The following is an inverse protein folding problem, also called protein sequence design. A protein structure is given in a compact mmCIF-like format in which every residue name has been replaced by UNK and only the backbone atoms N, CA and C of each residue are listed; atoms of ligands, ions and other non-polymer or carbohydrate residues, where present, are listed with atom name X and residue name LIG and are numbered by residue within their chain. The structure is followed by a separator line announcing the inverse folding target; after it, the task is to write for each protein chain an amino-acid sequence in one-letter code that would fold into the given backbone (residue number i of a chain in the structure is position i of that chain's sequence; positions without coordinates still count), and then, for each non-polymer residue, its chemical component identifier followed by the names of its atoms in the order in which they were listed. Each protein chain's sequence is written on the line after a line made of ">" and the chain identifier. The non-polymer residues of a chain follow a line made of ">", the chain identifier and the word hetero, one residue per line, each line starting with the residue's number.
data_IF_224123790849
#
_entry.id   IF_224123790849
#
_cell.length_a   1.000
_cell.length_b   1.000
_cell.length_c   1.000
_cell.angle_alpha   90.00
_cell.angle_beta   90.00
_cell.angle_gamma   90.00
#
_symmetry.space_group_name_H-M   'P 1'
#
loop_
_entity.id
_entity.type
_entity.pdbx_description
1 polymer ?
#
# COMPACT_ATOMS: atom_id res chain seq x y z
N UNK A 1 -6.37 -7.38 19.70
CA UNK A 1 -6.88 -5.43 19.76
C UNK A 1 -6.03 -4.74 20.85
N UNK A 2 -5.99 -4.97 21.97
CA UNK A 2 -4.71 -4.54 22.70
C UNK A 2 -3.43 -5.09 22.89
N UNK A 3 -3.19 -6.45 21.90
CA UNK A 3 -1.74 -6.33 21.79
C UNK A 3 -0.70 -6.00 20.72
N UNK A 4 -1.41 -5.58 20.13
CA UNK A 4 -0.89 -4.50 18.97
C UNK A 4 -0.80 -2.91 19.09
N UNK A 5 -2.22 -2.47 20.00
CA UNK A 5 -2.09 -1.55 20.62
C UNK A 5 -2.68 -0.53 19.37
N UNK A 6 -3.28 -1.40 18.24
CA UNK A 6 -3.83 -0.57 16.87
C UNK A 6 -4.92 0.59 17.82
N UNK A 7 -5.58 0.63 18.72
CA UNK A 7 -6.52 1.94 19.17
C UNK A 7 -5.76 3.35 18.46
N UNK A 8 -4.24 2.99 18.80
CA UNK A 8 -3.32 4.49 18.88
C UNK A 8 -2.59 4.66 17.55
N UNK A 9 -3.11 3.41 16.97
CA UNK A 9 -1.99 3.47 15.26
C UNK A 9 -2.83 4.58 14.57
N UNK A 10 -1.90 5.98 14.29
CA UNK A 10 -2.14 6.72 13.21
C UNK A 10 -1.72 6.95 11.76
N UNK A 11 0.04 6.30 11.85
CA UNK A 11 0.36 6.42 10.42
C UNK A 11 0.77 4.54 10.16
N UNK A 12 1.01 4.30 8.97
CA UNK A 12 1.43 3.15 8.85
C UNK A 12 2.80 3.73 7.50
N UNK A 13 3.52 3.61 7.78
CA UNK A 13 4.52 4.18 6.40
C UNK A 13 4.90 2.41 5.81
N UNK A 14 4.79 2.18 5.05
CA UNK A 14 4.61 1.09 3.46
C UNK A 14 6.58 1.28 3.16
N UNK A 15 7.21 0.38 2.89
CA UNK A 15 8.71 0.31 2.44
C UNK A 15 8.29 0.06 1.05
N UNK A 16 8.61 0.43 -0.29
CA UNK A 16 8.40 0.27 -1.82
C UNK A 16 9.48 -0.11 -1.89
N UNK A 17 10.70 0.33 -1.44
CA UNK A 17 12.33 -0.56 -1.69
C UNK A 17 11.89 -2.37 -1.88
N UNK A 18 12.55 -2.52 -2.96
CA UNK A 18 12.60 -4.00 -3.52
C UNK A 18 13.67 -4.55 -3.06
N UNK A 19 13.68 -5.90 -2.83
CA UNK A 19 14.80 -6.84 -2.41
C UNK A 19 15.42 -6.71 -3.53
N UNK A 20 16.61 -7.95 -3.14
CA UNK A 20 17.22 -8.53 -4.08
C UNK A 20 16.86 -8.76 -5.40
N UNK A 21 15.75 -9.73 -5.43
CA UNK A 21 14.90 -10.49 -6.77
C UNK A 21 13.34 -9.41 -7.32
N UNK A 22 13.95 -8.05 -6.49
CA UNK A 22 12.63 -7.14 -7.70
C UNK A 22 11.41 -6.83 -7.21
N UNK A 23 11.21 -7.54 -6.20
CA UNK A 23 9.71 -7.76 -5.33
C UNK A 23 9.99 -6.33 -4.08
N UNK A 24 8.88 -6.04 -4.10
CA UNK A 24 8.16 -5.04 -2.81
C UNK A 24 7.48 -5.72 -2.29
N UNK A 25 6.96 -4.68 -1.20
CA UNK A 25 5.93 -5.36 -0.42
C UNK A 25 4.60 -5.77 -0.98
N UNK A 26 4.20 -4.69 -2.06
CA UNK A 26 2.80 -4.83 -2.65
C UNK A 26 2.90 -5.96 -3.99
N UNK A 27 4.50 -6.07 -4.50
CA UNK A 27 4.20 -7.17 -5.43
C UNK A 27 4.32 -8.73 -5.07
N UNK A 28 5.01 -8.87 -3.49
CA UNK A 28 4.94 -10.35 -3.89
C UNK A 28 3.69 -10.86 -3.07
N UNK A 29 3.02 -11.92 -3.51
CA UNK A 29 1.70 -12.22 -3.29
C UNK A 29 1.42 -12.51 -2.02
N UNK A 30 2.31 -13.13 -1.36
CA UNK A 30 1.73 -13.95 0.03
C UNK A 30 2.00 -12.07 0.58
N UNK A 31 3.25 -11.35 1.18
CA UNK A 31 2.68 -10.48 2.01
C UNK A 31 2.04 -9.46 1.20
N UNK A 32 1.59 -9.26 0.04
CA UNK A 32 0.37 -8.14 -0.58
C UNK A 32 -0.68 -8.59 -0.37
N UNK A 33 -1.47 -10.18 -0.27
CA UNK A 33 -2.41 -10.68 0.57
C UNK A 33 -2.43 -10.95 2.15
N UNK A 34 -2.03 -11.31 2.64
CA UNK A 34 -1.38 -10.51 4.12
C UNK A 34 -1.82 -9.21 4.49
N UNK A 35 -1.40 -8.33 3.98
CA UNK A 35 -1.69 -6.91 3.85
C UNK A 35 -2.70 -6.70 3.74
N UNK A 36 -3.23 -7.41 2.83
CA UNK A 36 -4.76 -6.61 2.30
C UNK A 36 -5.98 -7.06 3.34
N UNK A 37 -5.41 -8.05 3.90
CA UNK A 37 -6.65 -8.62 4.71
C UNK A 37 -6.55 -7.69 6.08
N UNK A 38 -5.32 -7.56 6.83
CA UNK A 38 -5.12 -6.33 7.48
C UNK A 38 -5.88 -4.77 7.52
N UNK A 39 -5.62 -4.53 6.31
CA UNK A 39 -6.29 -3.27 6.01
C UNK A 39 -7.75 -3.15 5.74
N UNK A 40 -8.05 -4.85 5.20
CA UNK A 40 -9.74 -4.92 5.54
C UNK A 40 -10.33 -5.38 6.66
N UNK A 41 -9.41 -6.04 7.32
CA UNK A 41 -10.06 -6.39 9.20
C UNK A 41 -9.88 -5.27 9.82
N UNK A 42 -9.16 -4.12 9.62
CA UNK A 42 -8.70 -3.04 10.97
C UNK A 42 -8.92 -1.71 10.25
N UNK A 43 -7.97 -1.49 9.24
CA UNK A 43 -7.52 -0.27 9.04
C UNK A 43 -8.56 0.68 7.77
N UNK A 44 -9.45 0.18 7.00
CA UNK A 44 -10.35 0.47 6.09
C UNK A 44 -11.06 1.92 6.86
N UNK A 45 -11.70 1.12 7.52
CA UNK A 45 -13.05 2.78 8.07
C UNK A 45 -12.01 3.09 8.48
N UNK A 46 -11.39 3.19 9.10
CA UNK A 46 -10.21 4.52 10.14
C UNK A 46 -9.37 5.22 9.36
N UNK A 47 -8.98 4.31 7.92
CA UNK A 47 -8.62 5.38 6.96
C UNK A 47 -9.58 6.28 5.93
N UNK A 48 -10.51 6.16 5.69
CA UNK A 48 -11.90 6.42 5.38
C UNK A 48 -12.22 7.71 6.17
N UNK A 49 -12.34 7.88 7.32
CA UNK A 49 -12.47 8.71 8.82
C UNK A 49 -10.98 9.26 8.92
N UNK A 50 -10.16 9.33 8.04
CA UNK A 50 -9.36 9.89 8.42
C UNK A 50 -8.19 9.93 9.98
N UNK A 51 -8.72 8.80 10.69
CA UNK A 51 -7.71 8.58 11.89
C UNK A 51 -6.47 8.02 11.54
N UNK A 52 -6.19 7.25 10.67
CA UNK A 52 -5.31 6.70 10.13
C UNK A 52 -4.39 7.03 8.70
N UNK A 53 -3.64 7.56 8.38
CA UNK A 53 -2.97 7.68 6.94
C UNK A 53 -1.78 6.34 6.57
N UNK A 54 -1.95 6.42 5.60
CA UNK A 54 -0.67 5.31 4.97
C UNK A 54 0.03 6.19 4.00
N UNK A 55 1.23 6.40 4.67
CA UNK A 55 2.13 6.80 3.65
C UNK A 55 3.19 5.69 3.11
N UNK A 56 3.68 6.12 1.84
CA UNK A 56 4.37 5.72 1.15
C UNK A 56 5.98 5.81 0.94
N UNK A 57 7.04 4.86 1.73
CA UNK A 57 8.64 5.15 1.56
C UNK A 57 9.57 4.61 0.53
N UNK A 58 10.23 5.25 -0.25
CA UNK A 58 10.76 4.90 -1.37
C UNK A 58 10.67 4.90 -3.11
N UNK A 59 11.11 4.33 -3.91
CA UNK A 59 10.34 4.55 -5.14
C UNK A 59 9.19 4.09 -5.51
N UNK A 60 8.32 4.97 -5.74
CA UNK A 60 7.27 4.62 -6.66
C UNK A 60 6.70 4.42 -8.02
N UNK A 61 7.40 3.52 -8.40
CA UNK A 61 6.62 3.22 -9.74
C UNK A 61 5.60 3.89 -10.36
N UNK A 62 5.17 4.87 -10.93
CA UNK A 62 3.90 5.33 -11.14
C UNK A 62 4.15 4.80 -12.44
N UNK A 63 3.10 3.97 -13.09
CA UNK A 63 3.00 3.68 -14.57
C UNK A 63 2.91 5.15 -15.40
N UNK A 64 3.63 4.89 -16.59
CA UNK A 64 3.42 6.14 -17.33
C UNK A 64 1.99 6.30 -18.03
N UNK A 65 1.42 7.96 -17.44
CA UNK A 65 -0.20 7.19 -17.96
C UNK A 65 -0.09 7.08 -18.78
N UNK A 66 -1.47 6.07 -19.33
CA UNK A 66 -1.72 5.79 -20.77
C UNK A 66 -2.13 6.49 -21.55
N UNK A 67 -1.29 7.28 -22.16
CA UNK A 67 -1.14 8.39 -23.71
C UNK A 67 -1.90 7.12 -24.15
N UNK A 68 -2.81 7.12 -24.67
CA UNK A 68 -3.49 6.17 -25.24
C UNK A 68 -3.39 7.22 -26.83
N UNK A 69 -2.26 7.06 -27.35
CA UNK A 69 -1.75 7.60 -28.54
C UNK A 69 -2.88 7.05 -29.68
N UNK A 70 -3.88 8.01 -29.98
CA UNK A 70 -4.37 8.28 -31.46
C UNK A 70 -3.49 7.89 -32.40
N UNK A 71 -3.42 7.05 -32.87
CA UNK A 71 -2.61 6.62 -34.17
C UNK A 71 -3.54 7.22 -35.23
N UNK A 72 -3.84 7.81 -36.27
CA UNK A 72 -5.15 7.88 -37.39
C UNK A 72 -4.24 7.08 -37.93
N UNK A 73 -5.32 6.66 -39.09
CA UNK A 73 -5.03 5.54 -40.41
C UNK A 73 -4.43 6.38 -41.42
#
# INVERSE_FOLDING_TARGET
>A
MEVLGLSRLAVIVLDMHTDVKGYSLLSLPQVRDEFWTLYKSYFHQRLVEGDVRICLYGPVTVPPERVDVWMPD
#
